data_IF_669558179534
#
_entry.id   IF_669558179534
#
_cell.length_a   1.000
_cell.length_b   1.000
_cell.length_c   1.000
_cell.angle_alpha   90.00
_cell.angle_beta   90.00
_cell.angle_gamma   90.00
#
_symmetry.space_group_name_H-M   'P 1'
#
loop_
_entity.id
_entity.type
_entity.pdbx_description
1 polymer ?
#
# COMPACT_ATOMS: atom_id res chain seq x y z
N UNK A 1 4.13 -58.05 16.18
CA UNK A 1 5.47 -57.62 16.32
C UNK A 1 5.15 -55.85 15.71
N UNK A 2 5.24 -55.07 16.93
CA UNK A 2 4.73 -53.50 16.39
C UNK A 2 5.70 -52.70 15.51
N UNK A 3 5.54 -51.80 14.63
CA UNK A 3 6.35 -50.79 14.23
C UNK A 3 4.97 -49.72 13.90
N UNK A 4 4.30 -49.18 14.52
CA UNK A 4 3.60 -47.65 14.71
C UNK A 4 4.84 -46.92 14.05
N UNK A 5 4.75 -46.64 12.76
CA UNK A 5 5.36 -45.28 12.18
C UNK A 5 4.34 -43.96 11.89
N UNK A 6 4.14 -43.35 13.12
CA UNK A 6 3.60 -41.46 13.04
C UNK A 6 4.89 -40.97 12.38
N UNK A 7 4.54 -40.63 11.44
CA UNK A 7 5.14 -39.46 10.65
C UNK A 7 3.83 -38.62 11.11
N UNK A 8 3.70 -37.59 12.32
CA UNK A 8 3.19 -37.00 12.12
C UNK A 8 4.19 -35.54 11.57
N UNK A 9 4.14 -34.89 10.74
CA UNK A 9 4.49 -34.08 9.56
C UNK A 9 3.92 -32.48 10.58
N UNK A 10 5.58 -32.28 11.45
CA UNK A 10 5.80 -31.00 12.20
C UNK A 10 5.60 -29.94 11.00
N UNK A 11 4.16 -29.50 10.48
CA UNK A 11 3.87 -28.16 10.12
C UNK A 11 4.23 -26.87 10.91
N UNK A 12 5.79 -26.33 10.77
CA UNK A 12 6.07 -25.45 11.35
C UNK A 12 5.56 -24.68 10.45
N UNK A 13 4.48 -24.04 10.83
CA UNK A 13 3.81 -22.56 10.45
C UNK A 13 4.65 -22.07 11.08
N UNK A 14 5.67 -21.50 11.06
CA UNK A 14 6.38 -20.41 10.58
C UNK A 14 5.22 -19.24 9.84
N UNK A 15 4.99 -18.59 11.53
CA UNK A 15 4.40 -17.35 11.52
C UNK A 15 5.19 -16.63 10.81
N UNK A 16 5.50 -16.07 9.18
CA UNK A 16 5.87 -14.99 8.71
C UNK A 16 5.07 -13.79 8.98
N UNK A 17 5.61 -12.68 9.93
CA UNK A 17 5.24 -11.91 10.42
C UNK A 17 5.64 -11.32 8.51
N UNK A 18 4.52 -11.40 7.60
CA UNK A 18 4.80 -10.68 6.74
C UNK A 18 4.38 -9.43 6.39
N UNK A 19 4.87 -8.49 6.44
CA UNK A 19 4.48 -7.18 6.82
C UNK A 19 3.58 -6.91 5.95
N UNK A 20 2.20 -6.81 5.75
CA UNK A 20 1.28 -6.97 4.93
C UNK A 20 0.96 -5.21 5.44
N UNK A 21 1.23 -4.50 4.07
CA UNK A 21 0.44 -2.99 4.03
C UNK A 21 -0.97 -3.34 4.88
N UNK A 22 -1.39 -2.15 5.46
CA UNK A 22 -2.82 -2.27 6.32
C UNK A 22 -3.89 -2.15 5.27
N UNK A 23 -5.01 -3.40 5.00
CA UNK A 23 -5.80 -2.91 3.93
C UNK A 23 -6.25 -1.97 3.82
N UNK A 24 -6.39 -0.84 4.74
CA UNK A 24 -6.96 0.70 4.08
C UNK A 24 -5.68 1.56 2.99
N UNK A 25 -4.71 0.60 2.61
CA UNK A 25 -3.89 1.34 1.93
C UNK A 25 -4.16 0.79 0.59
N UNK A 26 -4.10 -0.83 0.75
CA UNK A 26 -4.18 -1.71 -0.39
C UNK A 26 -5.58 -1.50 -1.07
N UNK A 27 -6.59 -1.66 -0.07
CA UNK A 27 -8.28 -1.02 -0.82
C UNK A 27 -8.59 -0.33 -1.31
N UNK A 28 -7.84 0.82 -2.14
CA UNK A 28 -8.19 2.48 -2.02
C UNK A 28 -8.69 2.12 -3.70
N UNK A 29 -9.95 2.55 -3.70
CA UNK A 29 -10.25 2.79 -4.78
C UNK A 29 -10.89 4.41 -5.55
N UNK A 30 -11.16 4.79 -6.82
CA UNK A 30 -11.15 6.03 -7.48
C UNK A 30 -12.78 6.45 -6.41
N UNK A 31 -13.25 7.78 -6.12
CA UNK A 31 -14.08 7.62 -5.57
C UNK A 31 -14.61 7.69 -3.84
N UNK A 32 -13.41 6.74 -3.59
CA UNK A 32 -13.75 6.68 -1.54
C UNK A 32 -12.49 8.07 -1.26
N UNK A 33 -12.90 8.15 0.46
CA UNK A 33 -12.68 9.29 0.75
C UNK A 33 -11.90 8.82 2.43
N UNK A 34 -11.08 9.32 2.75
CA UNK A 34 -10.46 8.96 3.81
C UNK A 34 -9.48 10.30 4.10
N UNK A 35 -9.93 10.28 5.76
CA UNK A 35 -9.39 11.27 7.04
C UNK A 35 -7.73 12.07 6.03
N UNK A 36 -7.75 13.16 6.24
CA UNK A 36 -6.16 13.63 5.79
C UNK A 36 -5.23 13.28 7.06
N UNK A 37 -3.84 12.89 7.06
CA UNK A 37 -3.47 12.42 7.44
C UNK A 37 -2.77 13.21 8.41
N UNK A 38 -2.56 14.93 7.59
CA UNK A 38 -1.84 16.05 8.02
C UNK A 38 -0.52 15.80 7.27
N UNK A 39 0.29 16.83 7.87
CA UNK A 39 2.08 16.70 7.42
C UNK A 39 2.74 15.52 8.34
N UNK A 40 2.46 14.21 7.12
CA UNK A 40 3.43 13.20 8.17
C UNK A 40 4.23 12.85 6.38
N UNK A 41 5.31 12.04 6.48
CA UNK A 41 6.38 11.57 5.53
C UNK A 41 6.06 10.12 5.09
N UNK A 42 4.87 9.88 6.02
CA UNK A 42 4.81 8.09 5.82
C UNK A 42 3.63 8.02 6.42
N UNK A 43 2.99 7.30 5.82
CA UNK A 43 1.18 6.49 6.20
C UNK A 43 1.15 5.03 6.69
N UNK A 44 1.02 4.80 7.61
CA UNK A 44 0.89 3.24 8.50
C UNK A 44 -0.30 3.09 7.89
N UNK A 45 -1.85 3.78 8.06
CA UNK A 45 -3.35 3.46 7.38
C UNK A 45 -3.72 4.92 6.89
N UNK A 46 -4.39 4.54 6.78
CA UNK A 46 -5.71 5.27 6.25
C UNK A 46 -7.44 5.34 6.89
N UNK A 47 -7.78 6.41 7.72
CA UNK A 47 -9.41 5.76 8.19
C UNK A 47 -10.07 6.47 7.00
N UNK A 48 -11.16 5.64 6.43
CA UNK A 48 -11.99 5.43 5.33
C UNK A 48 -13.02 5.91 6.15
N UNK A 49 -13.89 7.58 5.63
CA UNK A 49 -14.89 8.37 6.31
C UNK A 49 -15.58 8.41 4.92
N UNK A 50 -17.48 9.21 5.75
CA UNK A 50 -17.97 10.16 4.34
C UNK A 50 -17.16 11.26 4.32
N UNK A 51 -17.58 11.09 2.74
CA UNK A 51 -16.55 12.18 1.47
C UNK A 51 -17.60 13.64 2.36
N UNK A 52 -18.55 14.05 2.80
CA UNK A 52 -19.01 15.05 3.53
C UNK A 52 -18.58 15.65 4.55
N UNK A 53 -17.39 14.56 5.56
CA UNK A 53 -16.92 15.01 6.69
C UNK A 53 -15.75 16.47 6.30
N UNK A 54 -15.53 16.74 6.87
CA UNK A 54 -14.38 18.16 7.11
C UNK A 54 -12.84 17.66 7.01
N UNK A 55 -12.13 17.39 6.20
CA UNK A 55 -11.05 17.47 6.62
C UNK A 55 -10.62 15.96 5.88
N UNK A 56 -11.16 15.77 4.71
CA UNK A 56 -11.77 14.22 3.92
C UNK A 56 -10.49 14.77 2.63
N UNK A 57 -9.56 13.70 2.01
CA UNK A 57 -9.02 13.57 0.41
C UNK A 57 -9.81 12.49 -0.05
N UNK A 58 -10.04 13.15 -1.03
CA UNK A 58 -10.78 12.13 -2.04
C UNK A 58 -10.00 11.41 -3.12
N UNK A 59 -9.77 10.14 -3.25
CA UNK A 59 -9.02 9.35 -4.13
C UNK A 59 -9.86 9.48 -5.66
N UNK A 60 -8.89 10.08 -6.28
CA UNK A 60 -9.50 10.77 -7.86
C UNK A 60 -8.89 9.35 -8.79
N UNK A 61 -7.97 8.64 -8.61
CA UNK A 61 -7.27 7.17 -9.22
C UNK A 61 -6.39 6.85 -8.37
N UNK A 62 -6.06 5.45 -8.83
CA UNK A 62 -5.11 4.70 -8.28
C UNK A 62 -4.84 4.01 -9.62
N UNK A 63 -3.17 3.58 -9.70
CA UNK A 63 -2.31 2.85 -11.25
C UNK A 63 -1.36 2.45 -10.17
N UNK A 64 -0.89 1.27 -10.87
CA UNK A 64 0.40 0.41 -10.83
C UNK A 64 1.66 1.01 -11.25
N UNK A 65 2.46 1.09 -10.94
CA UNK A 65 3.47 1.25 -11.58
C UNK A 65 4.01 -0.28 -11.74
N UNK A 66 4.83 -0.02 -13.13
CA UNK A 66 5.41 -0.78 -14.16
C UNK A 66 6.77 -0.88 -14.65
N UNK A 67 7.52 -1.44 -15.10
CA UNK A 67 8.86 -1.52 -15.70
C UNK A 67 10.17 -1.49 -14.65
N UNK A 68 9.83 -1.84 -13.66
CA UNK A 68 10.66 -1.91 -12.09
C UNK A 68 10.71 -2.81 -11.38
N UNK A 69 12.01 -3.85 -11.60
CA UNK A 69 12.25 -4.70 -10.32
C UNK A 69 12.57 -4.77 -9.06
N UNK A 70 13.39 -3.42 -8.84
CA UNK A 70 13.93 -2.98 -7.55
C UNK A 70 13.51 -1.61 -7.46
N UNK A 71 13.23 -1.00 -6.20
CA UNK A 71 12.96 -0.01 -5.85
C UNK A 71 14.12 1.13 -6.85
N UNK A 72 13.09 1.88 -7.73
CA UNK A 72 13.01 3.13 -8.47
C UNK A 72 14.23 4.06 -7.65
N UNK A 73 13.60 4.01 -6.40
CA UNK A 73 13.77 5.53 -5.37
C UNK A 73 12.72 7.19 -5.46
N UNK A 74 12.48 7.54 -4.43
CA UNK A 74 11.81 8.61 -4.16
C UNK A 74 11.33 9.65 -5.41
N UNK A 75 12.35 10.12 -5.61
CA UNK A 75 12.66 11.09 -7.12
C UNK A 75 12.04 10.73 -8.25
N UNK A 76 12.51 9.28 -8.58
CA UNK A 76 11.56 8.63 -9.81
C UNK A 76 9.90 8.07 -9.30
N UNK A 77 9.70 7.70 -8.29
CA UNK A 77 8.33 7.47 -7.83
C UNK A 77 7.72 9.32 -7.41
N UNK A 78 8.03 9.64 -7.13
CA UNK A 78 7.49 11.23 -7.38
C UNK A 78 7.37 11.68 -8.45
N UNK A 79 8.21 11.42 -9.57
CA UNK A 79 8.36 11.85 -11.08
C UNK A 79 6.60 11.01 -11.63
N UNK A 80 6.68 9.77 -11.54
CA UNK A 80 5.93 8.94 -11.58
C UNK A 80 4.08 9.20 -11.39
N UNK A 81 4.46 10.06 -10.35
CA UNK A 81 2.84 10.30 -9.65
C UNK A 81 2.60 11.59 -10.54
N UNK A 82 3.61 12.62 -10.42
CA UNK A 82 3.35 13.87 -11.15
C UNK A 82 2.98 13.88 -12.44
N UNK A 83 3.22 12.70 -13.41
CA UNK A 83 2.71 12.11 -14.84
C UNK A 83 1.76 11.56 -14.46
N UNK A 84 0.87 10.78 -13.64
CA UNK A 84 0.72 9.82 -13.57
C UNK A 84 -1.22 10.65 -12.53
N UNK A 85 -0.84 11.34 -12.18
CA UNK A 85 -1.91 12.10 -11.33
C UNK A 85 -2.64 13.54 -11.76
N UNK A 86 -3.59 14.34 -12.00
CA UNK A 86 -4.02 15.63 -12.13
C UNK A 86 -2.94 16.84 -11.41
N UNK A 87 -2.88 17.67 -12.11
CA UNK A 87 -2.36 18.51 -11.90
C UNK A 87 -2.79 19.14 -9.82
N UNK A 88 -1.74 19.34 -9.42
CA UNK A 88 -1.69 19.86 -8.16
C UNK A 88 -2.77 18.91 -7.47
N UNK A 89 -2.76 17.48 -7.46
CA UNK A 89 -3.19 16.12 -6.87
C UNK A 89 -2.24 15.88 -5.62
N UNK A 90 -2.43 15.63 -4.74
CA UNK A 90 -1.94 14.93 -3.56
C UNK A 90 -1.45 13.48 -3.90
N UNK A 91 -0.31 12.78 -3.47
CA UNK A 91 -0.13 11.45 -3.84
C UNK A 91 0.29 10.36 -2.79
N UNK A 92 0.16 9.57 -2.70
CA UNK A 92 1.12 8.21 -1.88
C UNK A 92 1.27 7.43 -3.08
N UNK A 93 2.88 7.31 -2.69
CA UNK A 93 3.43 5.98 -3.40
C UNK A 93 4.13 5.32 -2.50
N UNK A 94 4.72 3.98 -2.73
CA UNK A 94 5.20 3.07 -2.35
C UNK A 94 6.43 3.47 -1.65
N UNK A 95 6.80 3.41 -0.13
CA UNK A 95 8.77 3.56 0.51
C UNK A 95 9.37 1.98 0.03
N UNK A 96 10.65 2.23 0.20
CA UNK A 96 11.44 1.40 -0.31
C UNK A 96 10.86 -0.11 0.55
N UNK A 97 10.48 0.11 1.80
CA UNK A 97 10.09 -1.04 2.66
C UNK A 97 9.04 -1.45 1.89
N UNK A 98 7.45 -0.94 1.87
CA UNK A 98 6.27 -1.35 1.38
C UNK A 98 6.95 -2.49 -0.16
N UNK A 99 7.84 -1.78 -0.88
CA UNK A 99 8.18 -2.15 -2.15
C UNK A 99 8.64 -3.52 -2.09
N UNK A 100 9.64 -3.38 -0.96
CA UNK A 100 10.51 -5.03 -1.01
C UNK A 100 9.76 -5.76 -0.24
N UNK A 101 9.00 -5.35 0.55
CA UNK A 101 8.56 -6.70 1.64
C UNK A 101 6.88 -6.46 1.49
N UNK A 102 6.12 -6.12 1.21
CA UNK A 102 4.73 -6.27 0.45
C UNK A 102 4.38 -5.78 -1.00
N UNK A 103 5.58 -5.90 -2.05
CA UNK A 103 4.92 -6.22 -3.33
C UNK A 103 4.26 -4.74 -3.59
N UNK A 104 4.07 -3.51 -3.03
CA UNK A 104 3.75 -2.50 -3.29
C UNK A 104 4.09 -1.76 -4.10
N UNK A 105 3.05 -1.28 -5.17
CA UNK A 105 3.43 -0.82 -6.62
C UNK A 105 2.42 -0.02 -7.00
N UNK A 106 1.91 0.61 -6.02
CA UNK A 106 0.47 1.04 -6.19
C UNK A 106 0.47 2.73 -5.94
N UNK A 107 0.47 3.57 -6.71
CA UNK A 107 0.22 5.27 -6.45
C UNK A 107 -1.37 5.68 -6.38
N UNK A 108 -1.32 6.42 -5.42
CA UNK A 108 -2.44 6.70 -4.59
C UNK A 108 -2.54 8.44 -5.60
N UNK A 109 -3.73 8.74 -6.06
CA UNK A 109 -3.60 10.56 -6.15
C UNK A 109 -5.07 11.18 -5.44
N UNK A 110 -5.18 12.08 -4.77
CA UNK A 110 -6.16 12.70 -4.20
C UNK A 110 -6.63 13.78 -4.84
N UNK A 111 -7.47 14.51 -4.24
CA UNK A 111 -7.77 16.11 -4.45
C UNK A 111 -8.65 16.42 -3.50
#
# INVERSE_FOLDING_TARGET
>A
MRVLLVVAALAVFALACETVLDPSLTELEAGDCVRDPGAVTEVQKLETVDCSEADTLRVTKTFEITGHDSYPGDLELQGIAIEGCSPAALWLVPTEESWNKADDRKVVCFQ
#
